data_IF_247819262444
#
_entry.id   IF_247819262444
#
_cell.length_a   1.000
_cell.length_b   1.000
_cell.length_c   1.000
_cell.angle_alpha   90.00
_cell.angle_beta   90.00
_cell.angle_gamma   90.00
#
_symmetry.space_group_name_H-M   'P 1'
#
loop_
_entity.id
_entity.type
_entity.pdbx_description
1 polymer ?
#
# COMPACT_ATOMS: atom_id res chain seq x y z
N UNK A 1 20.53 -23.90 -7.90
CA UNK A 1 19.94 -23.99 -9.33
C UNK A 1 19.06 -23.20 -9.04
N UNK A 2 18.68 -21.87 -9.91
CA UNK A 2 17.42 -21.40 -10.20
C UNK A 2 16.18 -21.96 -11.01
N UNK A 3 15.18 -22.28 -10.73
CA UNK A 3 14.14 -23.06 -11.70
C UNK A 3 13.41 -21.78 -11.99
N UNK A 4 13.19 -22.03 -13.15
CA UNK A 4 12.36 -20.58 -13.70
C UNK A 4 11.06 -20.94 -13.65
N UNK A 5 10.22 -19.37 -13.59
CA UNK A 5 9.46 -19.21 -12.50
C UNK A 5 8.44 -19.91 -13.42
N UNK A 6 7.93 -19.68 -14.37
CA UNK A 6 6.92 -20.81 -15.36
C UNK A 6 7.29 -22.68 -14.95
N UNK A 7 7.96 -23.56 -14.50
CA UNK A 7 8.08 -24.72 -14.26
C UNK A 7 7.73 -24.87 -12.69
N UNK A 8 8.35 -23.72 -12.43
CA UNK A 8 7.57 -24.27 -10.62
C UNK A 8 6.44 -24.61 -10.68
N UNK A 9 5.08 -23.90 -11.05
CA UNK A 9 3.60 -24.95 -10.70
C UNK A 9 3.55 -26.00 -11.26
N UNK A 10 4.31 -26.25 -12.53
CA UNK A 10 4.30 -27.86 -13.08
C UNK A 10 5.25 -28.71 -11.90
N UNK A 11 6.01 -28.68 -11.44
CA UNK A 11 6.64 -29.52 -10.05
C UNK A 11 5.24 -29.05 -9.40
N UNK A 12 5.05 -28.12 -8.80
CA UNK A 12 3.72 -28.28 -7.62
C UNK A 12 2.52 -29.39 -7.69
N UNK A 13 2.39 -29.03 -9.16
CA UNK A 13 1.36 -29.78 -9.76
C UNK A 13 1.03 -31.49 -9.19
N UNK A 14 3.13 -31.55 -10.17
CA UNK A 14 3.11 -33.27 -10.06
C UNK A 14 3.31 -33.55 -8.67
N UNK A 15 3.43 -33.01 -7.40
CA UNK A 15 3.56 -33.28 -6.35
C UNK A 15 2.14 -33.35 -5.87
N UNK A 16 1.46 -32.46 -5.98
CA UNK A 16 -0.35 -32.63 -5.91
C UNK A 16 -0.63 -33.78 -6.22
N UNK A 17 -0.26 -33.65 -7.84
CA UNK A 17 -0.94 -34.91 -8.25
C UNK A 17 -0.49 -36.71 -7.38
N UNK A 18 0.42 -37.02 -7.27
CA UNK A 18 1.49 -37.79 -6.74
C UNK A 18 0.67 -38.15 -5.26
N UNK A 19 0.49 -37.04 -4.36
CA UNK A 19 -0.59 -37.05 -3.29
C UNK A 19 -1.98 -37.56 -3.20
N UNK A 20 -2.76 -36.77 -4.30
CA UNK A 20 -3.77 -36.61 -4.70
C UNK A 20 -3.86 -38.78 -5.37
N UNK A 21 -3.04 -39.54 -5.70
CA UNK A 21 -3.25 -40.67 -6.04
C UNK A 21 -3.62 -41.58 -4.93
N UNK A 22 -3.01 -41.32 -3.74
CA UNK A 22 -3.13 -41.93 -2.75
C UNK A 22 -3.94 -41.58 -1.66
N UNK A 23 -4.67 -40.09 -1.82
CA UNK A 23 -5.32 -39.37 -1.01
C UNK A 23 -6.17 -38.73 -1.99
N UNK A 24 -7.23 -39.32 -2.73
CA UNK A 24 -7.62 -38.46 -3.89
C UNK A 24 -8.61 -37.40 -3.42
N UNK A 25 -9.44 -37.90 -1.89
CA UNK A 25 -9.95 -37.04 -0.92
C UNK A 25 -8.72 -35.00 -1.00
N UNK A 26 -8.19 -35.20 -1.19
CA UNK A 26 -7.82 -33.82 -1.27
C UNK A 26 -7.70 -32.86 -2.04
N UNK A 27 -7.83 -33.39 -3.17
CA UNK A 27 -8.17 -33.06 -4.76
C UNK A 27 -9.19 -31.92 -4.84
N UNK A 28 -9.26 -31.32 -5.83
CA UNK A 28 -10.69 -30.11 -5.67
C UNK A 28 -10.70 -29.45 -4.13
N UNK A 29 -11.91 -29.12 -3.86
CA UNK A 29 -12.32 -28.14 -2.87
C UNK A 29 -12.94 -29.08 -1.61
N UNK A 30 -12.92 -30.63 -1.95
CA UNK A 30 -13.17 -31.47 -1.08
C UNK A 30 -14.46 -31.13 -0.34
N UNK A 31 -15.54 -30.14 -0.45
CA UNK A 31 -16.48 -29.96 0.03
C UNK A 31 -17.65 -31.31 0.28
N UNK A 32 -17.36 -32.11 -0.64
CA UNK A 32 -18.16 -33.62 -0.85
C UNK A 32 -17.41 -34.14 0.50
N UNK A 33 -16.20 -34.22 0.98
CA UNK A 33 -15.43 -34.88 1.99
C UNK A 33 -15.90 -34.27 2.61
N UNK A 34 -16.21 -32.70 3.20
CA UNK A 34 -16.66 -32.26 4.33
C UNK A 34 -18.04 -32.69 4.86
N UNK A 35 -19.18 -32.50 3.70
CA UNK A 35 -20.44 -32.87 4.04
C UNK A 35 -20.34 -34.35 4.48
N UNK A 36 -19.52 -35.35 4.18
CA UNK A 36 -19.63 -36.42 4.55
C UNK A 36 -19.22 -36.42 5.97
N UNK A 37 -18.29 -35.70 7.04
CA UNK A 37 -17.97 -35.38 7.88
C UNK A 37 -19.12 -34.95 8.94
N UNK A 38 -20.08 -33.95 8.24
CA UNK A 38 -21.24 -33.01 8.55
C UNK A 38 -21.91 -34.02 8.98
N UNK A 39 -22.16 -35.34 7.68
CA UNK A 39 -23.60 -36.12 8.33
C UNK A 39 -22.78 -37.57 9.45
N UNK A 40 -21.71 -37.42 9.73
CA UNK A 40 -21.24 -38.30 10.64
C UNK A 40 -20.78 -39.77 10.20
N UNK A 41 -20.76 -39.91 8.92
CA UNK A 41 -20.72 -41.33 7.89
C UNK A 41 -19.40 -41.66 8.13
N UNK A 42 -18.97 -41.70 9.81
CA UNK A 42 -17.54 -42.28 9.91
C UNK A 42 -17.38 -43.93 8.67
N UNK A 43 -17.65 -44.51 8.98
CA UNK A 43 -17.79 -46.07 8.16
C UNK A 43 -17.41 -45.14 6.42
N UNK A 44 -18.08 -44.26 6.07
CA UNK A 44 -16.98 -43.93 4.38
C UNK A 44 -16.24 -42.85 4.71
N UNK A 45 -15.68 -42.11 5.75
CA UNK A 45 -14.52 -41.52 6.30
C UNK A 45 -14.20 -41.55 8.07
N UNK A 46 -13.22 -42.62 8.00
CA UNK A 46 -13.18 -42.63 9.34
C UNK A 46 -11.88 -41.59 9.97
N UNK A 47 -12.34 -41.56 11.55
CA UNK A 47 -11.37 -40.25 11.94
C UNK A 47 -9.86 -40.20 11.45
N UNK A 48 -9.62 -41.38 11.50
CA UNK A 48 -7.76 -42.00 11.14
C UNK A 48 -7.30 -41.06 10.05
N UNK A 49 -8.59 -41.02 9.12
CA UNK A 49 -8.53 -40.57 7.71
C UNK A 49 -8.53 -39.34 7.52
N UNK A 50 -9.83 -38.86 8.32
CA UNK A 50 -9.88 -36.97 8.63
C UNK A 50 -8.90 -36.27 8.86
N UNK A 51 -8.06 -37.19 10.16
CA UNK A 51 -6.51 -37.02 10.40
C UNK A 51 -5.67 -36.61 9.47
N UNK A 52 -5.41 -37.66 8.56
CA UNK A 52 -4.45 -37.63 7.10
C UNK A 52 -4.80 -36.75 6.23
N UNK A 53 -6.28 -36.58 5.66
CA UNK A 53 -6.43 -35.65 4.72
C UNK A 53 -6.16 -34.25 5.27
N UNK A 54 -6.23 -34.21 6.40
CA UNK A 54 -6.15 -32.75 6.90
C UNK A 54 -4.66 -32.11 6.54
N UNK A 55 -3.43 -33.08 6.99
CA UNK A 55 -2.17 -32.83 6.72
C UNK A 55 -1.96 -32.77 5.45
N UNK A 56 -2.64 -33.58 4.94
CA UNK A 56 -2.19 -33.44 3.22
C UNK A 56 -2.47 -32.46 2.15
N UNK A 57 -4.14 -32.48 2.34
CA UNK A 57 -4.66 -30.61 2.61
C UNK A 57 -3.45 -29.57 2.25
N UNK A 58 -3.42 -29.61 3.93
CA UNK A 58 -1.98 -28.29 3.86
C UNK A 58 -1.29 -28.28 3.06
N UNK A 59 -0.62 -29.78 2.94
CA UNK A 59 0.76 -29.48 2.23
C UNK A 59 0.42 -29.44 0.49
N UNK A 60 -0.62 -30.04 0.09
CA UNK A 60 -1.15 -29.87 -1.57
C UNK A 60 -1.29 -28.01 -1.40
N UNK A 61 -2.43 -27.39 -0.63
CA UNK A 61 -2.61 -26.13 -1.03
C UNK A 61 -1.41 -25.11 -0.86
N UNK A 62 -0.33 -26.03 -0.28
CA UNK A 62 0.77 -25.16 0.12
C UNK A 62 1.83 -25.36 -1.06
N UNK A 63 1.89 -26.44 -1.43
CA UNK A 63 2.85 -26.93 -3.12
C UNK A 63 2.28 -26.21 -4.05
N UNK A 64 0.73 -25.98 -4.21
CA UNK A 64 -0.13 -25.49 -5.24
C UNK A 64 0.01 -24.11 -5.08
N UNK A 65 -0.21 -23.16 -4.06
CA UNK A 65 0.39 -21.89 -4.15
C UNK A 65 1.69 -21.43 -3.95
N UNK A 66 2.62 -22.07 -2.82
CA UNK A 66 3.82 -21.84 -3.09
C UNK A 66 4.58 -22.57 -4.55
N UNK A 67 4.32 -22.79 -5.31
CA UNK A 67 4.94 -23.32 -6.21
C UNK A 67 4.47 -21.84 -7.28
N UNK A 68 3.58 -20.69 -7.01
CA UNK A 68 2.71 -19.69 -8.22
C UNK A 68 2.14 -20.24 -9.06
N UNK A 69 1.21 -21.27 -8.83
CA UNK A 69 0.28 -22.05 -9.24
C UNK A 69 -1.01 -21.17 -9.22
N UNK A 70 -2.08 -20.84 -9.92
CA UNK A 70 -3.44 -19.83 -9.49
C UNK A 70 -4.56 -20.59 -9.14
N UNK A 71 -5.04 -20.50 -7.57
CA UNK A 71 -5.29 -21.41 -6.46
C UNK A 71 -6.37 -20.66 -5.63
N UNK A 72 -7.51 -20.40 -5.44
CA UNK A 72 -8.23 -20.02 -4.28
C UNK A 72 -7.55 -20.40 -2.91
N UNK A 73 -7.41 -19.68 -1.73
CA UNK A 73 -7.21 -20.21 -0.42
C UNK A 73 -8.24 -20.33 0.21
N UNK A 74 -9.37 -19.77 -0.13
CA UNK A 74 -11.00 -19.74 0.77
C UNK A 74 -11.18 -21.00 0.91
N UNK A 75 -11.69 -21.92 -0.14
CA UNK A 75 -12.01 -23.04 -0.46
C UNK A 75 -10.98 -24.21 0.63
N UNK A 76 -9.99 -24.41 0.36
CA UNK A 76 -9.08 -24.89 1.45
C UNK A 76 -9.29 -24.49 2.96
N UNK A 77 -9.04 -23.44 2.69
CA UNK A 77 -8.78 -23.15 4.66
C UNK A 77 -10.45 -23.40 5.50
N UNK A 78 -11.46 -23.26 4.44
CA UNK A 78 -12.61 -23.36 5.01
C UNK A 78 -12.65 -25.16 5.68
N UNK A 79 -12.50 -25.87 4.72
CA UNK A 79 -12.40 -27.77 4.47
C UNK A 79 -11.58 -27.92 5.70
N UNK A 80 -10.28 -27.46 5.63
CA UNK A 80 -9.38 -27.94 6.78
C UNK A 80 -10.01 -27.60 7.95
N UNK A 81 -10.47 -26.19 8.23
CA UNK A 81 -10.93 -25.68 9.19
C UNK A 81 -11.87 -26.77 10.15
N UNK A 82 -13.13 -27.30 8.96
CA UNK A 82 -14.15 -27.90 9.02
C UNK A 82 -13.48 -29.24 9.62
N UNK A 83 -12.62 -29.97 9.29
CA UNK A 83 -12.14 -31.07 9.39
C UNK A 83 -11.32 -31.46 10.47
N UNK A 84 -10.77 -30.29 11.04
CA UNK A 84 -10.31 -29.85 12.11
C UNK A 84 -11.41 -30.47 13.47
N UNK A 85 -12.58 -29.48 13.18
CA UNK A 85 -13.25 -29.80 14.07
C UNK A 85 -13.80 -31.15 14.01
N UNK A 86 -14.32 -31.71 12.49
CA UNK A 86 -15.02 -32.95 13.12
C UNK A 86 -13.87 -34.25 13.33
N UNK A 87 -12.76 -33.68 13.48
CA UNK A 87 -11.39 -34.87 14.15
C UNK A 87 -11.55 -34.28 15.21
N UNK A 88 -11.56 -33.40 15.84
CA UNK A 88 -11.67 -33.05 16.96
C UNK A 88 -12.98 -33.26 18.28
N UNK A 89 -14.11 -33.21 17.41
CA UNK A 89 -15.63 -33.44 17.73
C UNK A 89 -15.49 -34.99 17.60
N UNK A 90 -15.39 -35.53 16.71
CA UNK A 90 -15.67 -36.96 16.85
C UNK A 90 -14.46 -37.81 17.92
N UNK A 91 -13.46 -37.13 18.16
CA UNK A 91 -12.38 -38.13 19.13
C UNK A 91 -13.07 -37.61 20.65
N UNK A 92 -13.98 -36.97 20.59
CA UNK A 92 -14.38 -36.80 22.09
C UNK A 92 -15.51 -36.91 22.43
N UNK A 93 -16.44 -37.57 21.21
CA UNK A 93 -17.45 -38.11 21.12
C UNK A 93 -17.11 -39.77 21.57
N UNK A 94 -15.98 -40.14 20.54
CA UNK A 94 -15.44 -41.49 21.30
C UNK A 94 -15.00 -41.70 22.25
N UNK A 95 -14.16 -40.81 23.38
CA UNK A 95 -13.86 -40.58 24.49
C UNK A 95 -14.85 -40.67 25.56
N UNK A 96 -16.02 -40.47 25.12
CA UNK A 96 -17.15 -40.04 26.13
C UNK A 96 -16.74 -38.69 26.63
N UNK A 97 -16.33 -37.87 26.24
CA UNK A 97 -15.82 -36.69 26.43
C UNK A 97 -16.81 -35.12 25.43
N UNK A 98 -17.81 -34.79 26.37
CA UNK A 98 -18.85 -33.34 25.56
C UNK A 98 -19.68 -34.05 24.97
N UNK A 99 -20.30 -35.01 25.36
CA UNK A 99 -21.14 -36.31 24.68
C UNK A 99 -22.58 -35.10 23.97
N UNK A 100 -23.19 -33.54 25.17
CA UNK A 100 -23.78 -33.53 25.13
C UNK A 100 -24.00 -31.99 23.79
N UNK A 101 -22.39 -31.96 22.97
CA UNK A 101 -22.29 -31.36 22.15
C UNK A 101 -22.26 -31.80 20.41
N UNK A 102 -23.20 -31.28 19.73
CA UNK A 102 -23.33 -31.78 18.68
C UNK A 102 -22.04 -31.59 17.95
N UNK A 103 -21.61 -32.37 17.25
CA UNK A 103 -20.16 -32.57 16.27
C UNK A 103 -20.37 -31.44 15.28
N UNK A 104 -21.79 -31.30 14.15
CA UNK A 104 -21.73 -30.61 13.32
C UNK A 104 -21.36 -29.57 13.50
N UNK A 105 -22.01 -29.22 14.80
CA UNK A 105 -21.67 -27.52 15.35
C UNK A 105 -20.44 -27.00 15.91
N UNK A 106 -19.49 -28.12 16.23
CA UNK A 106 -18.69 -28.11 15.88
C UNK A 106 -17.45 -28.02 14.93
N UNK A 107 -18.16 -28.78 14.22
CA UNK A 107 -17.86 -28.44 12.56
C UNK A 107 -17.81 -27.07 11.73
N UNK A 108 -18.77 -26.83 12.14
CA UNK A 108 -19.33 -25.16 11.12
C UNK A 108 -18.61 -24.06 11.93
N UNK A 109 -18.79 -24.20 13.44
CA UNK A 109 -17.31 -22.98 14.46
C UNK A 109 -16.24 -23.02 14.13
N UNK A 110 -15.50 -24.64 13.91
CA UNK A 110 -14.31 -25.04 13.66
C UNK A 110 -13.98 -23.99 12.12
N UNK A 111 -14.17 -24.40 11.37
CA UNK A 111 -14.67 -23.97 9.80
C UNK A 111 -14.56 -22.45 9.64
N UNK A 112 -15.19 -21.41 10.59
CA UNK A 112 -15.28 -20.31 10.12
C UNK A 112 -13.91 -19.69 10.84
N UNK A 113 -14.07 -20.08 11.94
CA UNK A 113 -12.91 -19.76 13.16
C UNK A 113 -11.54 -20.22 12.41
N UNK A 114 -11.12 -21.05 11.98
CA UNK A 114 -10.02 -21.40 11.37
C UNK A 114 -9.97 -20.09 10.04
N UNK A 115 -10.97 -20.07 8.97
CA UNK A 115 -10.76 -19.29 8.40
C UNK A 115 -10.45 -17.99 8.40
N UNK A 116 -11.54 -17.37 9.52
CA UNK A 116 -11.01 -16.27 10.73
C UNK A 116 -9.59 -15.39 10.94
N UNK A 117 -9.16 -16.40 11.29
CA UNK A 117 -8.24 -16.36 12.24
C UNK A 117 -6.90 -16.17 10.68
N UNK A 118 -6.81 -16.98 9.91
CA UNK A 118 -6.06 -17.21 9.28
C UNK A 118 -6.02 -16.49 7.56
N UNK A 119 -7.46 -15.88 7.47
CA UNK A 119 -7.69 -14.68 6.37
C UNK A 119 -7.42 -13.40 7.21
N UNK A 120 -7.01 -13.23 8.60
CA UNK A 120 -7.23 -12.05 9.17
C UNK A 120 -8.71 -11.29 9.09
N UNK A 121 -9.68 -11.89 8.92
CA UNK A 121 -10.71 -10.89 8.36
C UNK A 121 -12.25 -11.81 9.50
N UNK A 122 -12.04 -11.63 10.99
CA UNK A 122 -12.54 -12.61 11.55
C UNK A 122 -14.41 -11.94 11.52
N UNK A 123 -14.35 -10.69 11.47
CA UNK A 123 -15.99 -10.39 11.52
C UNK A 123 -16.72 -10.70 10.01
N UNK A 124 -15.85 -10.87 8.98
CA UNK A 124 -16.33 -11.23 7.88
C UNK A 124 -16.71 -12.75 7.70
N UNK A 125 -15.88 -13.47 8.01
CA UNK A 125 -15.61 -15.50 8.64
C UNK A 125 -16.96 -15.09 8.91
N UNK A 126 -17.56 -14.91 9.88
CA UNK A 126 -18.36 -15.01 10.99
C UNK A 126 -19.80 -13.76 10.17
N UNK A 127 -19.67 -13.17 9.81
CA UNK A 127 -20.91 -12.96 8.96
C UNK A 127 -21.45 -13.97 7.70
N UNK A 128 -20.32 -14.65 6.87
CA UNK A 128 -20.06 -15.30 5.82
C UNK A 128 -20.44 -17.01 6.17
N UNK A 129 -20.19 -17.56 7.85
CA UNK A 129 -20.36 -18.41 7.85
C UNK A 129 -22.08 -18.70 8.68
N UNK A 130 -22.70 -17.75 9.14
CA UNK A 130 -24.05 -17.11 9.51
C UNK A 130 -24.95 -17.42 8.22
N UNK A 131 -24.71 -16.92 7.19
CA UNK A 131 -25.32 -17.07 6.15
C UNK A 131 -25.04 -18.07 4.97
N UNK A 132 -23.93 -18.94 5.10
CA UNK A 132 -23.50 -20.07 4.83
C UNK A 132 -24.69 -21.49 4.97
N UNK A 133 -25.23 -21.21 6.74
CA UNK A 133 -25.42 -22.20 7.61
C UNK A 133 -27.13 -21.75 7.58
N UNK A 134 -27.85 -20.84 7.48
CA UNK A 134 -28.74 -19.96 7.26
C UNK A 134 -29.47 -19.77 8.90
N UNK A 135 -28.51 -19.35 9.17
CA UNK A 135 -28.87 -19.19 10.46
C UNK A 135 -27.92 -18.52 11.54
N UNK A 136 -28.12 -18.02 12.94
CA UNK A 136 -27.69 -17.34 13.58
C UNK A 136 -27.56 -18.16 15.26
N UNK A 137 -28.02 -19.35 15.33
CA UNK A 137 -27.81 -19.98 16.30
C UNK A 137 -26.61 -20.22 16.65
N UNK A 138 -25.14 -20.57 15.68
CA UNK A 138 -23.83 -20.69 16.18
C UNK A 138 -22.82 -19.49 16.14
N UNK A 139 -23.91 -18.11 16.41
CA UNK A 139 -23.35 -16.94 15.92
C UNK A 139 -22.28 -16.44 17.17
N UNK A 140 -22.82 -16.78 18.19
CA UNK A 140 -21.96 -16.54 18.96
C UNK A 140 -20.86 -17.27 19.78
N UNK A 141 -21.19 -19.19 19.43
CA UNK A 141 -19.69 -19.14 19.35
C UNK A 141 -19.07 -19.54 18.31
N UNK A 142 -19.52 -18.77 16.99
CA UNK A 142 -18.41 -18.43 16.03
C UNK A 142 -18.07 -17.30 16.42
N UNK A 143 -18.45 -16.44 16.99
CA UNK A 143 -17.53 -14.66 17.74
C UNK A 143 -16.67 -15.54 18.70
N UNK A 144 -16.93 -16.20 19.67
CA UNK A 144 -15.85 -16.31 20.53
C UNK A 144 -14.55 -16.88 19.95
N UNK A 145 -14.74 -18.21 19.28
CA UNK A 145 -14.37 -19.20 18.64
C UNK A 145 -12.69 -18.48 18.32
N UNK A 146 -13.54 -17.64 16.78
CA UNK A 146 -12.81 -16.87 16.02
C UNK A 146 -11.98 -15.79 16.41
N UNK A 147 -12.50 -15.14 17.36
CA UNK A 147 -11.59 -13.94 17.76
C UNK A 147 -10.40 -14.63 18.77
N UNK A 148 -10.74 -15.85 19.37
CA UNK A 148 -9.98 -16.65 20.28
C UNK A 148 -8.80 -16.68 18.92
N UNK A 149 -9.32 -17.37 18.28
CA UNK A 149 -7.95 -17.99 17.01
C UNK A 149 -7.47 -16.90 16.55
N UNK A 150 -7.91 -15.74 16.23
CA UNK A 150 -7.48 -14.63 15.13
C UNK A 150 -6.46 -14.25 16.18
N UNK A 151 -6.56 -13.75 17.83
CA UNK A 151 -5.37 -13.63 19.06
C UNK A 151 -4.75 -14.56 18.75
N UNK A 152 -4.85 -16.01 19.22
CA UNK A 152 -3.68 -16.82 19.11
C UNK A 152 -3.00 -17.31 17.85
N UNK A 153 -3.48 -16.78 16.42
CA UNK A 153 -2.49 -16.73 15.61
C UNK A 153 -1.88 -15.95 15.13
N UNK A 154 -1.56 -14.77 15.86
CA UNK A 154 -0.59 -13.90 15.74
C UNK A 154 -0.89 -12.51 14.14
N UNK A 155 -0.53 -10.93 14.36
CA UNK A 155 -0.97 -10.07 13.64
C UNK A 155 -0.40 -10.59 12.24
N UNK A 156 1.00 -11.07 11.88
CA UNK A 156 2.21 -11.37 11.22
C UNK A 156 1.45 -12.70 9.86
N UNK A 157 0.96 -12.95 11.11
CA UNK A 157 0.59 -14.90 10.25
C UNK A 157 -0.41 -14.58 9.49
N UNK A 158 -0.95 -14.34 7.97
CA UNK A 158 -1.52 -14.67 7.23
C UNK A 158 -1.57 -15.61 5.95
N UNK A 159 -2.49 -15.87 5.23
CA UNK A 159 -2.60 -16.53 4.41
C UNK A 159 -2.43 -15.84 3.46
N UNK A 160 -2.36 -14.67 2.96
CA UNK A 160 -2.32 -13.45 2.19
C UNK A 160 -0.86 -13.13 2.63
N UNK A 161 -0.02 -13.45 1.68
CA UNK A 161 1.46 -13.33 1.52
C UNK A 161 1.59 -11.28 1.59
N UNK A 162 1.13 -10.62 1.02
CA UNK A 162 1.07 -9.42 0.89
C UNK A 162 -0.44 -8.44 1.61
N UNK A 163 -0.97 -9.18 2.54
CA UNK A 163 -1.81 -8.31 3.83
C UNK A 163 -1.22 -7.24 4.05
N UNK A 164 -1.42 -6.22 3.83
CA UNK A 164 -1.17 -5.22 5.43
C UNK A 164 -2.00 -5.04 6.34
N UNK A 165 -1.04 -4.89 7.18
CA UNK A 165 -1.68 -4.56 8.84
C UNK A 165 -2.41 -3.90 8.94
N UNK A 166 -2.33 -2.42 8.37
CA UNK A 166 -2.92 -1.35 8.79
C UNK A 166 -3.54 -0.81 7.96
N UNK A 167 -4.83 0.03 7.45
CA UNK A 167 -5.29 0.59 6.05
C UNK A 167 -4.33 1.52 5.67
N UNK A 168 -3.36 2.53 6.52
CA UNK A 168 -2.63 3.03 6.25
C UNK A 168 -0.71 3.03 5.30
N UNK A 169 -0.68 1.75 5.62
CA UNK A 169 -0.02 0.75 4.95
C UNK A 169 -0.53 0.08 3.37
N UNK A 170 -1.77 0.44 3.54
CA UNK A 170 -1.89 -0.10 2.03
C UNK A 170 -2.17 1.32 0.62
N UNK A 171 -1.05 0.52 -0.68
CA UNK A 171 -0.83 1.20 -1.55
C UNK A 171 -2.15 2.15 -2.33
N UNK A 172 -3.40 1.23 -1.68
CA UNK A 172 -4.53 1.72 -2.63
C UNK A 172 -5.03 3.36 -1.65
N UNK A 173 -4.43 3.51 -0.63
CA UNK A 173 -5.12 4.49 0.95
C UNK A 173 -4.04 5.51 0.94
N UNK A 174 -2.69 5.26 0.49
CA UNK A 174 -1.62 6.26 0.43
C UNK A 174 -2.03 7.77 0.48
N UNK A 175 -2.99 7.54 -0.94
CA UNK A 175 -3.22 9.42 -1.40
C UNK A 175 -4.04 10.20 -0.31
N UNK A 176 -4.70 9.49 0.47
CA UNK A 176 -6.14 9.46 1.73
C UNK A 176 -5.25 10.28 2.85
N UNK A 177 -4.21 9.28 2.86
CA UNK A 177 -3.25 9.76 4.20
C UNK A 177 -2.52 10.74 4.04
N UNK A 178 -1.96 10.92 2.42
CA UNK A 178 -0.90 12.43 2.17
C UNK A 178 -2.05 13.58 2.25
N UNK A 179 -3.44 13.75 2.14
CA UNK A 179 -4.31 14.60 1.88
C UNK A 179 -4.23 15.03 3.65
N UNK A 180 -4.79 14.14 4.58
CA UNK A 180 -4.98 14.20 5.50
C UNK A 180 -3.96 15.25 6.51
N UNK A 181 -2.35 14.65 6.20
CA UNK A 181 -1.54 14.88 6.74
C UNK A 181 -0.87 16.34 6.23
N UNK A 182 -1.44 16.59 4.90
CA UNK A 182 -1.06 18.45 4.77
C UNK A 182 -2.46 18.92 4.45
N UNK A 183 -3.27 18.76 5.00
CA UNK A 183 -4.70 19.69 5.17
C UNK A 183 -4.48 20.05 6.65
N UNK A 184 -3.17 19.20 6.80
CA UNK A 184 -3.14 20.21 9.02
C UNK A 184 -1.93 20.79 9.05
N UNK A 185 -1.44 20.82 7.97
CA UNK A 185 0.03 21.86 7.65
C UNK A 185 -0.26 23.18 6.84
N UNK A 186 0.37 24.02 7.57
CA UNK A 186 -0.06 25.40 6.84
C UNK A 186 1.91 26.10 5.35
N UNK A 187 1.34 26.46 4.59
CA UNK A 187 2.46 27.11 3.89
C UNK A 187 3.20 28.00 4.31
N UNK A 188 3.20 28.97 5.29
CA UNK A 188 3.65 29.35 6.24
C UNK A 188 5.11 28.22 7.15
N UNK A 189 4.95 27.23 7.21
CA UNK A 189 5.34 26.47 8.06
C UNK A 189 6.88 25.41 6.50
N UNK A 190 6.52 25.83 6.03
CA UNK A 190 7.65 25.32 4.83
C UNK A 190 8.01 26.43 3.64
N UNK A 191 7.38 27.46 3.81
CA UNK A 191 7.68 28.80 2.95
C UNK A 191 9.46 29.02 2.78
N UNK A 192 9.78 29.42 1.86
CA UNK A 192 11.44 29.84 1.86
C UNK A 192 11.19 31.87 1.54
N UNK A 193 12.39 32.27 2.36
CA UNK A 193 11.91 33.25 1.64
C UNK A 193 12.47 33.75 0.13
N UNK A 194 12.29 34.95 -0.06
CA UNK A 194 11.53 35.27 -1.65
C UNK A 194 13.17 35.64 -2.16
N UNK A 195 13.72 34.84 -2.65
CA UNK A 195 15.41 35.19 -3.43
C UNK A 195 15.20 36.20 -4.42
N UNK A 196 14.17 36.44 -5.62
CA UNK A 196 14.09 36.94 -7.08
C UNK A 196 13.04 37.63 -6.75
N UNK A 197 13.15 38.90 -6.05
CA UNK A 197 11.87 39.93 -6.16
C UNK A 197 12.93 40.66 -6.90
N UNK A 198 11.93 41.29 -8.03
CA UNK A 198 12.68 42.82 -8.81
C UNK A 198 11.61 43.31 -9.18
N UNK A 199 12.05 44.58 -9.75
CA UNK A 199 11.10 45.70 -10.44
C UNK A 199 10.60 45.95 -11.79
N UNK A 200 9.53 45.87 -11.90
CA UNK A 200 9.22 45.27 -13.49
C UNK A 200 9.78 46.23 -14.94
N UNK A 201 10.72 47.50 -14.30
CA UNK A 201 11.30 47.93 -15.26
C UNK A 201 12.94 47.33 -15.98
N UNK A 202 13.20 46.39 -15.06
CA UNK A 202 14.41 46.09 -15.32
C UNK A 202 14.34 45.09 -16.53
N UNK A 203 15.75 45.51 -17.37
CA UNK A 203 15.49 44.51 -18.53
C UNK A 203 15.68 42.83 -18.57
N UNK A 204 15.54 42.11 -19.46
CA UNK A 204 16.46 40.57 -19.58
C UNK A 204 17.04 40.36 -19.05
N UNK A 205 18.16 41.67 -19.74
CA UNK A 205 19.83 41.33 -19.04
C UNK A 205 20.03 41.12 -17.83
N UNK A 206 19.99 41.96 -17.23
CA UNK A 206 19.74 42.40 -15.72
C UNK A 206 19.23 41.64 -14.30
N UNK A 207 17.59 40.83 -15.21
CA UNK A 207 17.39 39.71 -14.52
C UNK A 207 17.88 38.62 -14.18
N UNK A 208 18.79 38.05 -15.82
CA UNK A 208 19.58 36.92 -15.95
C UNK A 208 21.64 37.16 -15.08
N UNK A 209 21.61 38.36 -15.10
CA UNK A 209 22.54 38.11 -14.29
C UNK A 209 22.54 37.84 -12.64
N UNK A 210 20.77 38.42 -12.43
CA UNK A 210 20.82 38.47 -10.76
C UNK A 210 20.68 36.77 -10.73
N UNK A 211 19.44 36.32 -11.43
CA UNK A 211 18.94 34.92 -11.55
C UNK A 211 20.67 34.06 -11.88
N UNK A 212 21.25 34.15 -12.07
CA UNK A 212 22.32 32.90 -12.58
C UNK A 212 23.10 32.98 -10.74
N UNK A 213 23.30 33.95 -10.10
CA UNK A 213 23.54 33.49 -8.26
C UNK A 213 22.87 32.81 -7.80
N UNK A 214 21.66 32.53 -8.16
CA UNK A 214 20.42 32.13 -7.32
C UNK A 214 20.11 31.06 -8.22
N UNK A 215 19.62 29.70 -7.06
CA UNK A 215 18.93 28.17 -8.09
C UNK A 215 17.19 28.56 -8.43
N UNK A 216 16.34 29.41 -8.04
CA UNK A 216 15.20 30.06 -8.32
C UNK A 216 15.10 29.70 -9.82
N UNK A 217 13.95 29.35 -10.35
CA UNK A 217 13.72 28.93 -11.73
C UNK A 217 12.89 30.06 -11.84
N UNK A 218 12.19 31.19 -10.66
CA UNK A 218 11.30 31.95 -11.33
C UNK A 218 11.23 33.04 -10.37
N UNK A 219 11.59 34.31 -11.09
CA UNK A 219 11.74 35.76 -10.54
C UNK A 219 9.91 36.25 -10.40
N UNK A 220 9.65 36.88 -9.05
CA UNK A 220 8.87 37.89 -8.83
C UNK A 220 8.73 39.03 -8.96
N UNK A 221 8.09 39.39 -9.64
CA UNK A 221 7.80 40.97 -10.07
C UNK A 221 7.15 41.36 -9.17
N UNK A 222 7.81 42.38 -8.52
CA UNK A 222 7.00 43.78 -7.63
C UNK A 222 6.75 45.11 -7.77
N UNK A 223 6.22 45.79 -7.44
CA UNK A 223 6.09 47.36 -7.08
C UNK A 223 6.63 47.92 -6.21
N UNK A 224 7.01 49.21 -6.04
CA UNK A 224 7.79 49.53 -4.93
C UNK A 224 7.22 49.37 -3.06
N UNK A 225 6.28 48.78 -3.22
CA UNK A 225 5.48 47.97 -1.82
C UNK A 225 5.36 46.82 -1.25
N UNK A 226 6.23 46.03 -2.62
CA UNK A 226 6.29 44.44 -2.42
C UNK A 226 5.17 43.49 -2.94
N UNK A 227 4.00 44.56 -3.53
CA UNK A 227 3.06 43.87 -3.61
C UNK A 227 3.50 42.82 -5.60
N UNK A 228 2.80 41.67 -5.36
CA UNK A 228 3.26 40.94 -6.62
C UNK A 228 2.31 41.24 -7.66
N UNK A 229 2.58 42.06 -9.19
CA UNK A 229 2.71 42.05 -10.44
C UNK A 229 2.93 41.28 -10.80
N UNK A 230 3.33 40.59 -10.79
CA UNK A 230 2.97 39.24 -12.05
C UNK A 230 4.93 38.04 -11.86
N UNK A 231 4.68 37.01 -12.73
CA UNK A 231 6.05 36.04 -12.56
C UNK A 231 6.55 35.70 -13.75
N UNK A 232 7.67 35.58 -13.88
CA UNK A 232 8.62 35.48 -15.13
C UNK A 232 9.22 33.90 -14.97
N UNK A 233 9.30 33.03 -15.20
CA UNK A 233 10.12 32.10 -15.14
C UNK A 233 11.38 32.17 -16.18
N UNK A 234 12.33 31.36 -15.45
CA UNK A 234 13.68 31.53 -16.47
C UNK A 234 13.70 31.19 -17.32
N UNK A 235 13.20 29.92 -17.84
CA UNK A 235 13.29 29.43 -19.23
C UNK A 235 12.83 30.34 -20.17
N UNK A 236 11.63 31.18 -20.04
CA UNK A 236 10.94 32.11 -20.86
C UNK A 236 12.11 33.54 -21.36
N UNK A 237 13.34 33.40 -20.14
CA UNK A 237 14.21 34.59 -21.04
C UNK A 237 15.16 34.45 -21.51
N UNK A 238 15.34 33.19 -21.68
CA UNK A 238 16.34 32.46 -22.88
C UNK A 238 15.57 32.28 -24.46
N UNK A 239 14.05 32.42 -24.47
CA UNK A 239 13.91 32.16 -25.21
C UNK A 239 13.83 33.93 -26.47
N UNK A 240 14.24 34.99 -25.53
CA UNK A 240 14.99 35.89 -26.07
C UNK A 240 16.37 35.79 -26.85
N UNK A 241 16.52 35.97 -28.00
CA UNK A 241 17.87 36.67 -28.69
C UNK A 241 18.86 37.64 -27.65
N UNK A 242 20.21 37.31 -27.73
CA UNK A 242 20.89 38.57 -26.55
C UNK A 242 20.69 39.51 -27.36
N UNK A 243 20.33 39.90 -28.63
CA UNK A 243 20.55 41.33 -29.05
C UNK A 243 19.17 41.95 -28.36
N UNK A 244 18.16 41.72 -28.03
CA UNK A 244 17.29 42.49 -27.59
C UNK A 244 16.95 41.99 -25.98
N UNK A 245 17.98 41.82 -25.42
CA UNK A 245 17.61 41.35 -23.95
C UNK A 245 17.99 42.27 -23.35
N UNK A 246 18.51 43.62 -24.04
CA UNK A 246 18.69 44.72 -23.46
C UNK A 246 17.82 45.52 -22.97
N UNK A 247 16.79 45.57 -24.20
CA UNK A 247 15.41 46.49 -24.36
C UNK A 247 14.34 46.25 -24.15
N UNK A 248 14.39 45.02 -24.43
CA UNK A 248 12.99 44.51 -23.35
C UNK A 248 12.79 44.20 -21.79
N UNK A 249 11.91 44.78 -20.98
CA UNK A 249 11.73 45.07 -19.37
C UNK A 249 10.68 43.71 -19.27
N UNK A 250 10.81 43.57 -18.40
CA UNK A 250 10.15 42.24 -17.24
C UNK A 250 8.85 42.66 -17.45
N UNK A 251 7.83 43.96 -17.40
CA UNK A 251 6.86 44.49 -17.66
C UNK A 251 5.96 43.59 -18.98
N UNK A 252 6.98 43.72 -20.36
CA UNK A 252 6.67 43.30 -21.59
C UNK A 252 6.39 41.40 -21.29
N UNK A 253 7.29 41.05 -20.59
CA UNK A 253 6.73 39.67 -20.78
C UNK A 253 6.35 38.70 -19.49
N UNK A 254 6.25 39.53 -18.46
CA UNK A 254 5.60 39.01 -17.37
C UNK A 254 4.20 38.23 -17.41
N UNK A 255 3.67 37.19 -17.07
CA UNK A 255 2.25 36.83 -16.82
C UNK A 255 2.08 37.01 -15.62
N UNK A 256 0.70 37.92 -15.96
CA UNK A 256 -0.37 39.02 -15.01
C UNK A 256 -0.95 38.25 -14.51
N UNK A 257 -1.44 37.69 -13.20
CA UNK A 257 -2.47 37.24 -12.49
C UNK A 257 -1.84 35.82 -12.05
N UNK A 258 -0.40 35.66 -11.87
CA UNK A 258 0.10 34.18 -11.69
C UNK A 258 -0.73 33.71 -10.41
N UNK A 259 -0.45 32.19 -10.70
CA UNK A 259 -1.01 31.80 -9.12
C UNK A 259 -0.30 32.07 -8.10
N UNK A 260 -0.87 32.06 -6.79
CA UNK A 260 -0.11 32.05 -5.88
C UNK A 260 -0.54 31.65 -4.54
N UNK A 261 -0.44 31.57 -3.72
CA UNK A 261 -0.73 30.91 -2.44
C UNK A 261 -0.25 32.07 -0.72
N UNK A 262 -1.27 31.57 -0.05
CA UNK A 262 -1.38 32.53 1.05
C UNK A 262 -0.70 31.74 2.66
N UNK A 263 0.32 32.41 3.55
CA UNK A 263 0.77 31.22 4.18
C UNK A 263 -0.19 30.82 5.37
N UNK A 264 -1.50 31.20 5.02
CA UNK A 264 -2.66 30.82 5.92
C UNK A 264 -3.23 29.58 4.78
N UNK A 265 -3.02 29.58 3.66
CA UNK A 265 -3.07 27.86 2.94
C UNK A 265 -2.83 27.13 3.52
N UNK A 266 -3.37 25.38 3.39
CA UNK A 266 -3.45 24.40 3.68
C UNK A 266 -2.34 23.48 2.38
N UNK A 267 -1.24 22.83 2.85
CA UNK A 267 -0.01 22.58 2.09
C UNK A 267 -1.05 21.66 1.31
N UNK A 268 -2.14 20.89 1.23
CA UNK A 268 -2.66 20.12 0.16
C UNK A 268 -3.26 20.83 -0.82
N UNK A 269 -4.12 22.44 0.07
CA UNK A 269 -4.00 23.43 -1.66
C UNK A 269 -3.18 23.68 -2.13
N UNK A 270 -1.66 23.92 -1.62
CA UNK A 270 -0.56 24.29 -2.09
C UNK A 270 -0.16 23.58 -3.38
N UNK A 271 -0.33 22.17 -2.73
CA UNK A 271 -0.11 21.03 -3.78
C UNK A 271 -0.73 21.13 -4.72
N UNK A 272 -2.04 20.53 -4.72
CA UNK A 272 -3.33 20.75 -5.89
C UNK A 272 -3.17 21.92 -6.67
N UNK A 273 -3.10 23.42 -6.32
CA UNK A 273 -2.52 24.36 -7.36
C UNK A 273 -1.73 24.24 -7.80
N UNK A 274 -0.42 23.68 -7.21
CA UNK A 274 1.02 23.57 -8.28
C UNK A 274 0.91 22.24 -9.66
N UNK A 275 0.31 21.03 -9.04
CA UNK A 275 0.13 19.67 -9.72
C UNK A 275 -1.09 20.71 -10.57
N UNK A 276 -2.19 21.18 -10.39
CA UNK A 276 -3.12 20.82 -11.70
C UNK A 276 -2.59 21.96 -12.70
N UNK A 277 -1.60 22.91 -12.06
CA UNK A 277 -0.94 24.17 -13.02
C UNK A 277 0.20 23.68 -13.48
N UNK A 278 0.79 22.37 -13.80
CA UNK A 278 2.33 21.98 -14.01
C UNK A 278 3.33 23.41 -13.60
N UNK A 279 3.30 23.54 -12.46
CA UNK A 279 3.75 24.50 -11.57
C UNK A 279 4.85 23.75 -10.72
N UNK A 280 6.18 23.88 -10.64
CA UNK A 280 7.00 23.43 -10.11
C UNK A 280 7.28 24.36 -8.80
N UNK A 281 7.30 25.44 -8.73
CA UNK A 281 7.20 26.53 -7.56
C UNK A 281 5.92 27.64 -7.68
N UNK A 282 6.19 28.35 -6.83
CA UNK A 282 4.46 29.39 -6.49
C UNK A 282 4.87 30.47 -5.67
N UNK A 283 5.00 32.03 -5.86
CA UNK A 283 5.13 32.87 -4.39
C UNK A 283 3.63 32.55 -3.69
N UNK A 284 4.51 33.22 -2.69
CA UNK A 284 3.58 33.13 -1.26
C UNK A 284 3.47 34.70 -0.90
N UNK A 285 2.14 34.75 -0.63
CA UNK A 285 1.46 36.21 -0.09
C UNK A 285 1.28 36.42 1.60
N UNK A 286 1.46 37.55 1.97
CA UNK A 286 0.82 37.57 3.15
C UNK A 286 -0.59 38.12 3.27
N UNK A 287 -1.67 37.34 3.84
CA UNK A 287 -2.77 37.30 3.95
C UNK A 287 -3.40 38.83 4.53
N UNK A 288 -2.29 39.37 4.91
CA UNK A 288 -2.78 41.04 5.43
C UNK A 288 -2.92 42.25 4.37
N UNK A 289 -1.80 42.36 3.77
CA UNK A 289 -1.50 43.32 2.68
C UNK A 289 -0.85 42.97 1.23
N UNK A 290 -1.20 41.37 0.76
CA UNK A 290 -0.90 40.97 -0.11
C UNK A 290 0.95 40.79 -0.93
N UNK A 291 1.17 41.76 0.12
CA UNK A 291 2.73 41.41 0.11
C UNK A 291 3.75 40.23 -0.56
N UNK A 292 4.38 39.94 -1.38
CA UNK A 292 5.14 38.98 -1.70
C UNK A 292 6.23 38.70 -0.25
N UNK A 293 5.87 37.59 0.81
CA UNK A 293 6.50 37.22 1.19
C UNK A 293 7.61 35.64 1.67
N UNK A 294 7.49 34.77 0.82
CA UNK A 294 8.20 34.00 0.25
C UNK A 294 7.82 32.90 -0.95
N UNK A 295 8.91 31.87 -0.85
CA UNK A 295 8.17 30.84 -2.45
C UNK A 295 7.56 29.47 -1.73
N UNK A 296 7.35 28.72 -2.40
CA UNK A 296 6.95 27.53 -1.92
C UNK A 296 7.19 26.92 -3.52
N UNK A 297 7.73 25.47 -3.52
CA UNK A 297 7.99 24.47 -3.96
C UNK A 297 7.41 23.03 -4.63
N UNK A 298 7.47 22.49 -4.93
CA UNK A 298 6.67 21.12 -4.69
C UNK A 298 8.51 20.04 -4.13
N UNK A 299 9.56 20.69 -4.50
CA UNK A 299 10.15 19.73 -3.33
C UNK A 299 10.55 19.78 -2.02
N UNK A 300 9.91 20.46 -1.51
CA UNK A 300 9.99 21.05 -0.09
C UNK A 300 8.52 20.72 0.35
N UNK A 301 7.55 20.43 -0.35
CA UNK A 301 6.67 20.03 0.22
C UNK A 301 6.47 18.18 0.06
N UNK A 302 7.22 17.67 -0.74
CA UNK A 302 7.46 16.43 -0.72
C UNK A 302 8.18 16.26 0.63
N UNK A 303 9.71 16.78 0.63
CA UNK A 303 10.44 16.90 1.62
C UNK A 303 10.00 17.09 3.05
N UNK A 304 8.80 17.76 3.57
CA UNK A 304 7.93 17.93 4.57
C UNK A 304 7.31 16.54 4.68
N UNK A 305 6.72 16.43 3.96
CA UNK A 305 6.08 14.76 4.02
C UNK A 305 6.48 13.66 4.25
N UNK A 306 8.17 13.44 3.46
CA UNK A 306 8.71 12.37 3.87
C UNK A 306 9.07 12.61 5.36
N UNK A 307 9.26 13.58 5.46
CA UNK A 307 9.76 13.88 7.14
C UNK A 307 8.50 13.68 8.07
N UNK A 308 7.39 13.90 7.78
CA UNK A 308 6.31 14.08 8.89
C UNK A 308 5.92 12.07 8.71
N UNK A 309 5.77 11.51 8.07
CA UNK A 309 5.40 10.12 7.33
C UNK A 309 6.74 9.37 8.15
N UNK A 310 8.19 9.81 8.25
CA UNK A 310 9.18 9.20 8.95
C UNK A 310 8.69 9.54 10.53
N UNK A 311 8.40 10.20 11.30
CA UNK A 311 8.25 10.63 12.36
C UNK A 311 6.96 9.60 13.05
N UNK A 312 5.58 9.72 12.23
CA UNK A 312 4.66 8.91 12.45
C UNK A 312 5.21 7.17 12.49
N UNK A 313 6.00 6.74 11.72
CA UNK A 313 6.40 5.66 11.59
C UNK A 313 7.48 5.23 12.92
N UNK A 314 8.36 6.22 12.72
CA UNK A 314 9.23 6.00 14.51
C UNK A 314 8.24 6.02 15.35
N UNK A 315 7.44 6.68 15.71
CA UNK A 315 6.14 7.15 16.95
C UNK A 315 5.57 5.24 16.91
N UNK A 316 5.51 4.86 16.10
CA UNK A 316 4.39 3.77 15.56
C UNK A 316 5.43 1.98 16.43
N UNK A 317 6.47 2.23 15.68
CA UNK A 317 7.41 1.02 15.89
C UNK A 317 8.82 1.53 16.03
N UNK A 318 9.28 2.02 17.27
CA UNK A 318 10.36 2.26 17.88
C UNK A 318 11.42 1.51 17.62
N UNK A 319 11.78 0.82 17.11
CA UNK A 319 12.44 -0.99 17.15
C UNK A 319 12.94 -1.25 15.97
N UNK A 320 12.24 -0.53 14.30
CA UNK A 320 12.10 -0.88 13.24
C UNK A 320 12.40 0.23 12.16
N UNK A 321 13.94 0.53 12.47
CA UNK A 321 14.77 1.21 12.33
C UNK A 321 15.54 1.41 10.97
N UNK A 322 15.29 0.24 9.93
CA UNK A 322 15.92 0.15 8.81
C UNK A 322 14.90 0.03 7.48
N UNK A 323 13.91 0.72 7.68
CA UNK A 323 12.86 0.80 6.15
C UNK A 323 13.66 1.63 4.79
N UNK A 324 14.13 2.88 5.89
CA UNK A 324 14.31 4.48 5.06
C UNK A 324 15.36 4.03 3.38
N UNK A 325 16.32 3.11 3.53
CA UNK A 325 17.63 2.79 2.71
C UNK A 325 17.68 1.89 1.55
N UNK A 326 16.60 1.33 1.31
CA UNK A 326 16.60 0.61 0.45
C UNK A 326 15.64 1.09 -1.02
N UNK A 327 15.13 2.24 -0.67
CA UNK A 327 14.18 2.95 -2.15
C UNK A 327 15.17 3.63 -2.92
N UNK A 328 16.79 4.09 -2.62
CA UNK A 328 17.70 5.23 -3.61
C UNK A 328 18.39 4.13 -4.09
N UNK A 329 18.85 2.78 -4.24
CA UNK A 329 19.71 2.11 -4.57
C UNK A 329 19.70 1.59 -5.62
N UNK A 330 18.81 1.32 -6.53
CA UNK A 330 18.66 0.70 -7.90
C UNK A 330 18.55 1.37 -9.10
N UNK A 331 19.30 2.65 -9.27
CA UNK A 331 19.04 2.86 -10.23
C UNK A 331 20.12 4.07 -11.10
N UNK A 332 21.36 3.01 -10.90
CA UNK A 332 22.47 3.00 -12.16
C UNK A 332 22.62 1.88 -12.18
N UNK A 333 23.06 2.37 -13.98
CA UNK A 333 23.97 1.59 -14.65
C UNK A 333 24.12 0.06 -14.59
N UNK A 334 23.40 -0.75 -15.74
CA UNK A 334 23.70 -1.74 -16.89
C UNK A 334 23.14 -1.20 -18.01
N UNK A 335 23.78 -0.57 -18.79
CA UNK A 335 24.34 -0.14 -20.05
C UNK A 335 25.04 -0.33 -19.72
N UNK A 336 26.31 -0.49 -20.12
CA UNK A 336 27.90 -0.08 -20.77
C UNK A 336 28.54 -1.23 -20.20
N UNK A 337 28.44 -2.32 -21.44
CA UNK A 337 29.61 -3.13 -20.96
C UNK A 337 28.62 -4.30 -22.42
N UNK A 338 28.82 -3.58 -23.69
CA UNK A 338 28.98 -4.39 -24.82
C UNK A 338 30.24 -3.85 -26.08
N UNK A 339 31.21 -3.78 -25.95
CA UNK A 339 32.38 -3.26 -26.75
C UNK A 339 34.02 -4.14 -26.59
N UNK A 340 34.18 -4.74 -27.43
CA UNK A 340 35.35 -5.46 -27.21
C UNK A 340 35.61 -6.86 -27.19
N UNK A 341 35.60 -7.68 -27.83
CA UNK A 341 36.10 -8.40 -28.07
C UNK A 341 37.08 -9.06 -29.91
N UNK A 342 38.51 -8.80 -30.11
CA UNK A 342 38.89 -8.84 -31.00
C UNK A 342 38.62 -10.65 -31.61
N UNK A 343 38.15 -10.37 -33.19
CA UNK A 343 38.64 -11.44 -34.15
C UNK A 343 40.25 -11.95 -33.99
N UNK A 344 40.35 -13.03 -34.09
CA UNK A 344 41.02 -14.32 -34.66
C UNK A 344 40.77 -15.78 -34.25
#
# INVERSE_FOLDING_TARGET
MRIPKYVKPGIGGVLVGIIGIVFPQILGTSYGWLQIAINKDYLLFPLEMIGAVIVFKILATSLTIGSGGSAGVFGPSMVIGGLLGAFIGGAFHLLGLFTWIDVTSVIIVSMVSFFGATAKTPISAIIMGSELTGGYALLAPMMLATFIAYIMSGQHNSIFRNQVLNRSDSPAHRMEYQRVILSDLYVKDIMKDPINRLPKDLSIEEALQILNRNSSRMIMVVNENDKLEGVVYKYKLFEFPEEYRKSIKLANIMIKDPFFAYTSDSLHHALVRLSSNDLQEMPVLSNKNQKVIGIVTIADLVKLYDSQVEKILKARDPNNLDIGNNVNGNHTNKDNDIKDKPTN
#
